data_IF_502079132898
#
_entry.id   IF_502079132898
#
_cell.length_a   1.000
_cell.length_b   1.000
_cell.length_c   1.000
_cell.angle_alpha   90.00
_cell.angle_beta   90.00
_cell.angle_gamma   90.00
#
_symmetry.space_group_name_H-M   'P 1'
#
loop_
_entity.id
_entity.type
_entity.pdbx_description
1 polymer ?
#
# COMPACT_ATOMS: atom_id res chain seq x y z
N UNK A 1 3.05 8.48 14.75
CA UNK A 1 2.48 8.18 13.61
C UNK A 1 2.06 10.01 13.12
N UNK A 2 2.32 10.22 11.68
CA UNK A 2 2.77 11.09 10.90
C UNK A 2 1.38 11.53 10.49
N UNK A 3 1.11 13.23 10.57
CA UNK A 3 0.18 13.67 10.64
C UNK A 3 0.53 14.84 9.30
N UNK A 4 0.00 14.67 8.34
CA UNK A 4 0.27 15.92 7.15
C UNK A 4 -0.64 16.71 7.19
N UNK A 5 -0.45 18.04 7.41
CA UNK A 5 -1.70 19.06 7.54
C UNK A 5 -1.79 20.02 6.08
N UNK A 6 -2.84 20.33 6.02
CA UNK A 6 -3.10 20.91 4.59
C UNK A 6 -3.77 22.36 5.16
N UNK A 7 -3.36 24.09 4.85
CA UNK A 7 -4.04 25.03 5.18
C UNK A 7 -5.10 25.25 3.78
N UNK A 8 -6.03 25.50 3.44
CA UNK A 8 -6.48 25.62 2.54
C UNK A 8 -6.68 27.56 2.46
N UNK A 9 -6.42 28.24 1.52
CA UNK A 9 -6.57 29.59 1.64
C UNK A 9 -7.94 30.24 1.95
N UNK A 10 -9.01 30.14 1.97
CA UNK A 10 -10.44 30.05 2.14
C UNK A 10 -11.30 28.79 1.84
N UNK A 11 -12.60 29.19 2.60
CA UNK A 11 -13.48 28.40 2.20
C UNK A 11 -13.98 27.59 1.00
N UNK A 12 -14.57 28.65 0.22
CA UNK A 12 -14.71 29.11 -1.45
C UNK A 12 -14.03 28.99 -2.23
N UNK A 13 -13.87 28.88 -3.56
CA UNK A 13 -13.54 29.97 -4.46
C UNK A 13 -14.13 30.96 -4.50
N UNK A 14 -13.58 31.66 -5.49
CA UNK A 14 -14.00 33.40 -5.75
C UNK A 14 -13.79 34.00 -7.34
N UNK A 15 -14.76 33.31 -8.02
CA UNK A 15 -14.93 33.62 -9.70
C UNK A 15 -16.39 33.25 -9.84
N UNK A 16 -16.28 34.27 -11.05
CA UNK A 16 -17.87 34.86 -11.32
C UNK A 16 -18.38 33.66 -12.03
N UNK A 17 -18.19 32.58 -12.82
CA UNK A 17 -18.81 31.54 -12.98
C UNK A 17 -19.05 30.42 -12.06
N UNK A 18 -20.39 30.37 -11.52
CA UNK A 18 -20.81 29.43 -10.40
C UNK A 18 -20.59 27.96 -10.44
N UNK A 19 -20.93 27.81 -11.81
CA UNK A 19 -21.38 26.04 -12.35
C UNK A 19 -19.30 26.02 -12.26
N UNK A 20 -18.88 26.64 -12.13
CA UNK A 20 -17.43 26.37 -12.61
C UNK A 20 -16.68 26.04 -11.55
N UNK A 21 -16.87 27.42 -10.56
CA UNK A 21 -16.66 27.31 -8.96
C UNK A 21 -17.05 25.93 -8.83
N UNK A 22 -18.38 25.29 -8.57
CA UNK A 22 -18.60 24.17 -7.99
C UNK A 22 -18.20 23.02 -8.12
N UNK A 23 -17.55 23.10 -9.88
CA UNK A 23 -16.93 21.68 -10.58
C UNK A 23 -15.44 22.05 -9.81
N UNK A 24 -14.66 22.54 -10.16
CA UNK A 24 -13.18 22.79 -9.93
C UNK A 24 -13.16 22.26 -8.12
N UNK A 25 -14.23 23.15 -7.55
CA UNK A 25 -14.08 22.80 -5.63
C UNK A 25 -14.28 21.50 -5.65
N UNK A 26 -15.22 20.69 -6.37
CA UNK A 26 -15.16 19.04 -6.11
C UNK A 26 -14.38 18.60 -6.71
N UNK A 27 -13.40 18.89 -7.60
CA UNK A 27 -12.01 18.43 -7.93
C UNK A 27 -11.02 18.34 -6.83
N UNK A 28 -10.87 19.99 -6.22
CA UNK A 28 -9.82 19.96 -5.22
C UNK A 28 -10.15 19.06 -4.06
N UNK A 29 -11.61 19.09 -3.68
CA UNK A 29 -11.68 17.52 -2.50
C UNK A 29 -11.72 16.44 -3.05
N UNK A 30 -11.79 16.14 -4.38
CA UNK A 30 -11.16 14.61 -4.52
C UNK A 30 -9.73 14.64 -4.68
N UNK A 31 -8.97 15.18 -4.75
CA UNK A 31 -7.58 15.30 -4.38
C UNK A 31 -7.30 15.34 -2.70
N UNK A 32 -7.72 16.11 -2.40
CA UNK A 32 -8.16 16.11 -0.82
C UNK A 32 -8.22 14.81 -0.07
N UNK A 33 -9.09 14.06 -0.72
CA UNK A 33 -9.61 12.63 -0.17
C UNK A 33 -8.04 11.74 -0.38
N UNK A 34 -7.41 12.15 -1.49
CA UNK A 34 -6.82 11.34 -2.08
C UNK A 34 -5.44 11.46 -1.43
N UNK A 35 -5.38 12.55 -0.76
CA UNK A 35 -4.03 13.40 -0.31
C UNK A 35 -3.88 12.40 1.10
N UNK A 36 -4.97 12.60 1.77
CA UNK A 36 -5.35 12.18 3.12
C UNK A 36 -5.73 10.25 3.38
N UNK A 37 -6.00 9.97 2.09
CA UNK A 37 -5.75 8.33 2.25
C UNK A 37 -4.65 7.92 1.88
N UNK A 38 -3.36 8.75 0.99
CA UNK A 38 -2.11 8.29 1.13
C UNK A 38 -1.99 8.50 2.62
N UNK A 39 -2.04 9.30 3.45
CA UNK A 39 -1.34 9.89 5.06
C UNK A 39 -1.83 9.09 5.75
N UNK A 40 -3.21 8.11 5.54
CA UNK A 40 -3.88 6.99 6.52
C UNK A 40 -2.66 5.90 6.07
N UNK A 41 -2.92 5.25 4.60
CA UNK A 41 -2.53 4.06 3.96
C UNK A 41 -0.54 3.94 4.98
N UNK A 42 -0.06 5.58 4.45
CA UNK A 42 1.53 5.34 5.06
C UNK A 42 1.64 4.60 6.87
N UNK A 43 0.54 5.37 7.48
CA UNK A 43 1.03 5.37 8.86
C UNK A 43 0.50 4.12 9.11
N UNK A 44 -0.45 3.23 8.26
CA UNK A 44 -1.17 1.83 8.77
C UNK A 44 0.43 0.78 8.21
N UNK A 45 0.86 1.31 6.95
CA UNK A 45 2.12 0.54 6.71
C UNK A 45 3.18 0.82 7.77
N UNK A 46 3.49 1.79 8.43
CA UNK A 46 4.61 1.83 9.02
C UNK A 46 4.16 1.36 10.58
N UNK A 47 3.03 1.24 10.85
CA UNK A 47 2.58 0.43 12.05
C UNK A 47 2.46 -0.88 12.24
N UNK A 48 2.28 -1.46 10.95
CA UNK A 48 2.51 -3.16 10.47
C UNK A 48 3.55 -3.91 10.27
N UNK A 49 4.57 -2.87 9.96
CA UNK A 49 6.08 -2.97 9.79
C UNK A 49 6.67 -3.09 11.37
N UNK A 50 6.33 -2.18 12.34
CA UNK A 50 6.88 -2.37 13.88
C UNK A 50 5.96 -3.23 14.73
N UNK A 51 5.16 -4.11 14.23
CA UNK A 51 4.07 -5.24 14.69
C UNK A 51 4.65 -6.57 14.43
N UNK A 52 5.86 -6.86 13.64
CA UNK A 52 6.25 -7.76 13.30
C UNK A 52 6.92 -8.82 14.50
N UNK A 53 6.73 -9.87 14.75
CA UNK A 53 7.11 -10.32 16.28
C UNK A 53 8.71 -11.09 15.83
N UNK A 54 9.69 -10.76 16.73
CA UNK A 54 10.86 -10.80 16.86
C UNK A 54 10.50 -12.18 16.88
N UNK A 55 11.44 -13.08 15.80
CA UNK A 55 11.40 -15.30 15.72
C UNK A 55 12.06 -15.29 17.64
N UNK A 56 12.37 -14.52 18.17
CA UNK A 56 13.47 -14.44 19.28
C UNK A 56 12.65 -14.77 20.72
N UNK A 57 11.13 -15.06 20.85
CA UNK A 57 10.19 -14.94 22.20
C UNK A 57 10.47 -16.69 22.53
N UNK A 58 11.49 -16.98 23.26
CA UNK A 58 11.64 -18.43 23.77
C UNK A 58 10.20 -18.47 24.06
N UNK A 59 9.90 -18.16 25.62
CA UNK A 59 8.25 -18.48 26.34
C UNK A 59 7.30 -18.60 25.26
N UNK A 60 7.08 -17.53 24.34
CA UNK A 60 6.36 -17.80 23.48
C UNK A 60 6.36 -19.24 23.01
N UNK A 61 7.54 -19.21 22.41
CA UNK A 61 8.09 -20.74 21.10
C UNK A 61 7.14 -22.02 22.39
N UNK A 62 7.55 -21.83 23.82
CA UNK A 62 7.64 -22.91 24.84
C UNK A 62 6.29 -23.00 25.17
N UNK A 63 5.77 -21.73 25.12
CA UNK A 63 3.65 -22.19 25.28
C UNK A 63 3.05 -22.42 24.15
N UNK A 64 3.42 -21.67 23.43
CA UNK A 64 3.06 -22.80 21.89
C UNK A 64 3.51 -24.28 21.82
N UNK A 65 4.12 -24.85 22.36
CA UNK A 65 4.59 -26.07 21.94
C UNK A 65 4.11 -26.96 23.21
N UNK A 66 3.75 -26.25 24.45
CA UNK A 66 3.06 -27.37 25.47
C UNK A 66 1.57 -27.14 25.27
N UNK A 67 1.27 -26.26 24.72
CA UNK A 67 -0.27 -26.25 24.37
C UNK A 67 -0.77 -27.25 22.83
N UNK A 68 0.38 -27.42 22.26
CA UNK A 68 0.20 -28.01 20.76
C UNK A 68 0.58 -29.60 21.66
N UNK A 69 1.25 -30.34 22.40
CA UNK A 69 1.38 -31.75 22.84
C UNK A 69 -0.16 -31.57 24.08
N UNK A 70 -0.57 -30.63 24.72
CA UNK A 70 -1.83 -31.04 25.41
C UNK A 70 -3.17 -31.52 24.11
N UNK A 71 -2.91 -30.45 23.41
CA UNK A 71 -3.98 -30.73 22.08
C UNK A 71 -3.99 -31.90 21.04
N UNK A 72 -2.31 -32.16 21.30
CA UNK A 72 -2.42 -33.59 20.56
C UNK A 72 -2.50 -35.13 21.57
N UNK A 73 -2.86 -34.44 23.14
CA UNK A 73 -3.28 -35.61 23.80
C UNK A 73 -4.43 -35.95 23.85
N UNK A 74 -5.40 -34.75 23.50
CA UNK A 74 -6.47 -35.15 23.62
C UNK A 74 -7.13 -35.81 21.79
N UNK A 75 -6.24 -35.23 21.07
CA UNK A 75 -6.88 -36.04 20.05
C UNK A 75 -6.44 -37.40 19.76
N UNK A 76 -5.58 -37.78 20.75
CA UNK A 76 -5.56 -39.20 20.78
C UNK A 76 -6.04 -40.03 21.62
N UNK A 77 -6.68 -39.58 22.44
CA UNK A 77 -7.76 -39.87 23.35
C UNK A 77 -9.35 -40.62 22.45
N UNK A 78 -9.66 -39.07 21.98
CA UNK A 78 -10.73 -38.98 21.42
C UNK A 78 -10.91 -40.10 19.81
N UNK A 79 -9.41 -40.99 19.43
CA UNK A 79 -9.60 -41.74 18.45
C UNK A 79 -9.08 -43.02 19.12
N UNK A 80 -9.42 -43.39 20.13
CA UNK A 80 -9.65 -44.48 20.83
C UNK A 80 -7.38 -45.04 21.52
N UNK A 81 -6.86 -43.85 21.86
CA UNK A 81 -5.32 -44.14 22.20
C UNK A 81 -4.26 -45.13 21.99
N UNK A 82 -4.74 -45.60 20.36
CA UNK A 82 -3.41 -46.40 19.77
C UNK A 82 -3.75 -45.43 18.81
N UNK A 83 -2.52 -44.88 18.71
CA UNK A 83 -1.60 -44.15 17.41
C UNK A 83 -1.08 -45.49 16.29
N UNK A 84 -1.60 -46.14 15.54
CA UNK A 84 -1.20 -46.73 14.10
C UNK A 84 -0.26 -45.96 13.62
N UNK A 85 0.83 -45.98 12.85
CA UNK A 85 1.34 -45.28 12.03
C UNK A 85 1.02 -44.23 10.61
N UNK A 86 -0.32 -45.37 10.63
CA UNK A 86 -1.48 -44.60 9.63
C UNK A 86 -2.23 -43.38 10.23
N UNK A 87 -2.22 -43.13 11.11
CA UNK A 87 -3.32 -42.15 11.82
C UNK A 87 -2.39 -40.74 12.80
N UNK A 88 -1.17 -40.99 12.29
CA UNK A 88 -0.25 -40.42 12.67
C UNK A 88 0.07 -38.77 12.43
N UNK A 89 -0.18 -38.78 10.82
CA UNK A 89 -0.66 -37.60 10.15
C UNK A 89 -2.31 -37.19 10.71
N UNK A 90 -3.22 -37.71 10.50
CA UNK A 90 -4.28 -37.35 10.71
C UNK A 90 -4.38 -36.44 11.98
N UNK A 91 -3.90 -37.27 13.05
CA UNK A 91 -3.95 -36.67 14.91
C UNK A 91 -2.79 -35.67 14.41
N UNK A 92 -2.29 -35.41 13.62
CA UNK A 92 -1.02 -34.55 13.82
C UNK A 92 -1.58 -33.16 12.92
N UNK A 93 -2.37 -33.59 11.73
CA UNK A 93 -2.98 -32.38 11.20
C UNK A 93 -4.36 -31.67 12.17
N UNK A 94 -4.81 -32.96 12.88
CA UNK A 94 -5.96 -32.06 13.37
C UNK A 94 -5.75 -31.34 14.27
N UNK A 95 -4.42 -32.15 15.58
CA UNK A 95 -3.87 -30.94 16.35
C UNK A 95 -3.23 -29.50 15.78
N UNK A 96 -3.02 -29.48 14.65
CA UNK A 96 -2.86 -28.05 14.35
C UNK A 96 -3.72 -27.45 13.72
N UNK A 97 -4.90 -28.10 13.19
CA UNK A 97 -6.10 -27.69 12.59
C UNK A 97 -6.79 -26.90 13.95
N UNK A 98 -6.34 -27.48 15.27
CA UNK A 98 -7.28 -27.31 16.43
C UNK A 98 -6.65 -26.02 17.03
N UNK A 99 -5.45 -26.59 17.74
CA UNK A 99 -4.17 -25.27 17.76
C UNK A 99 -4.55 -24.04 17.42
N UNK A 100 -4.46 -24.41 15.64
CA UNK A 100 -4.46 -23.26 15.04
C UNK A 100 -5.89 -21.87 15.39
N UNK A 101 -7.03 -22.79 15.43
CA UNK A 101 -8.71 -22.09 15.61
C UNK A 101 -8.41 -21.81 17.21
N UNK A 102 -8.07 -22.54 17.73
CA UNK A 102 -7.79 -21.83 19.35
C UNK A 102 -7.13 -20.45 19.33
N UNK A 103 -5.84 -20.67 18.80
CA UNK A 103 -4.96 -19.33 18.63
C UNK A 103 -5.61 -17.91 18.11
N UNK A 104 -6.56 -18.26 17.30
CA UNK A 104 -7.45 -17.79 16.47
C UNK A 104 -8.52 -17.00 17.20
N UNK A 105 -9.25 -17.56 17.53
CA UNK A 105 -10.25 -17.35 18.68
C UNK A 105 -10.09 -16.86 19.78
N UNK A 106 -8.82 -16.51 20.69
CA UNK A 106 -8.02 -15.72 21.47
C UNK A 106 -7.86 -14.29 20.90
N UNK A 107 -7.30 -14.37 19.31
CA UNK A 107 -7.35 -12.93 18.89
C UNK A 107 -6.06 -12.80 18.10
N UNK A 108 -5.00 -14.51 18.08
CA UNK A 108 -4.02 -14.39 17.49
C UNK A 108 -4.16 -14.15 15.30
N UNK A 109 -3.61 -13.36 15.20
CA UNK A 109 -3.69 -12.97 13.65
C UNK A 109 -2.76 -14.42 12.99
N UNK A 110 -3.40 -14.81 11.77
CA UNK A 110 -2.81 -15.49 11.22
C UNK A 110 -1.35 -15.33 10.39
N UNK A 111 -0.54 -15.77 10.41
CA UNK A 111 0.95 -15.57 9.72
C UNK A 111 0.97 -14.89 8.36
N UNK A 112 0.06 -15.55 7.06
CA UNK A 112 -0.36 -14.98 6.52
C UNK A 112 -1.07 -13.85 6.07
N UNK A 113 -1.92 -13.02 7.48
CA UNK A 113 -2.34 -12.08 7.02
C UNK A 113 -1.48 -10.96 8.14
N UNK A 114 -0.31 -11.38 8.85
CA UNK A 114 0.89 -10.48 9.51
C UNK A 114 1.48 -9.89 7.87
N UNK A 115 2.10 -10.57 7.69
CA UNK A 115 2.91 -11.14 6.15
C UNK A 115 2.35 -10.34 5.10
N UNK A 116 0.97 -10.34 4.53
CA UNK A 116 0.20 -9.37 4.00
C UNK A 116 -0.01 -7.84 4.11
N UNK A 117 -0.09 -7.74 5.13
CA UNK A 117 -0.86 -6.18 6.15
C UNK A 117 0.56 -5.01 5.46
N UNK A 118 1.55 -4.93 5.25
CA UNK A 118 2.34 -4.27 4.89
C UNK A 118 2.16 -4.04 3.59
N UNK A 119 2.29 -4.91 2.69
CA UNK A 119 1.64 -4.85 1.83
C UNK A 119 0.60 -4.52 0.88
N UNK A 120 -0.66 -5.04 1.57
CA UNK A 120 -2.00 -4.00 1.46
C UNK A 120 -1.95 -2.14 1.44
N UNK A 121 -1.57 -2.52 2.59
CA UNK A 121 -1.06 -0.25 2.79
C UNK A 121 0.03 0.13 1.78
N UNK A 122 0.81 -0.88 1.42
CA UNK A 122 1.20 -0.07 0.48
C UNK A 122 1.15 -0.04 -0.70
N UNK A 123 0.21 -1.04 -1.29
CA UNK A 123 -0.80 -0.94 -2.25
C UNK A 123 -1.55 0.23 -2.10
N UNK A 124 -2.69 0.56 -0.77
CA UNK A 124 -3.52 1.63 -0.39
C UNK A 124 -2.47 2.88 -0.85
N UNK A 125 -1.55 3.32 -0.21
CA UNK A 125 -0.77 4.22 -0.76
C UNK A 125 -0.42 4.76 -2.16
N UNK A 126 -0.06 3.75 -2.90
CA UNK A 126 0.43 3.35 -4.22
C UNK A 126 -0.96 3.78 -5.06
N UNK A 127 -1.85 3.53 -4.76
CA UNK A 127 -3.07 3.60 -5.09
C UNK A 127 -3.76 5.24 -5.02
N UNK A 128 -3.53 5.89 -3.79
CA UNK A 128 -4.15 6.97 -3.05
C UNK A 128 -3.41 8.23 -3.90
N UNK A 129 -1.99 7.61 -3.99
CA UNK A 129 -1.08 8.52 -5.16
C UNK A 129 -1.46 8.60 -6.56
N UNK A 130 -1.42 7.56 -7.40
CA UNK A 130 -2.15 7.09 -8.78
C UNK A 130 -3.32 7.59 -9.05
N UNK A 131 -4.43 8.42 -8.13
CA UNK A 131 -5.72 8.94 -7.81
C UNK A 131 -5.43 9.74 -7.38
N UNK A 132 -4.50 11.36 -6.90
CA UNK A 132 -4.22 12.21 -6.81
C UNK A 132 -3.90 12.46 -8.22
N UNK A 133 -2.44 11.92 -8.64
CA UNK A 133 -2.21 11.99 -10.25
C UNK A 133 -2.83 12.31 -11.25
N UNK A 134 -4.10 11.36 -11.22
CA UNK A 134 -4.94 11.16 -12.07
C UNK A 134 -5.88 12.54 -12.06
N UNK A 135 -6.77 12.54 -10.78
CA UNK A 135 -7.27 13.60 -10.37
C UNK A 135 -6.93 15.10 -10.94
N UNK A 136 -5.29 15.24 -10.44
CA UNK A 136 -4.56 16.48 -11.05
C UNK A 136 -4.63 16.63 -12.02
N UNK A 137 -4.24 15.66 -12.87
CA UNK A 137 -4.06 15.34 -14.61
C UNK A 137 -5.27 15.87 -14.85
N UNK A 138 -6.45 15.31 -14.87
CA UNK A 138 -8.00 15.79 -14.79
C UNK A 138 -8.04 17.55 -14.26
N UNK A 139 -7.71 18.21 -13.25
CA UNK A 139 -7.96 19.15 -13.18
C UNK A 139 -7.11 20.51 -14.01
N UNK A 140 -5.61 19.75 -14.73
CA UNK A 140 -4.91 20.82 -15.49
C UNK A 140 -5.72 20.88 -16.93
N UNK A 141 -6.37 19.97 -17.25
CA UNK A 141 -7.23 20.13 -18.70
C UNK A 141 -8.21 20.59 -18.76
N UNK A 142 -9.05 21.49 -17.39
CA UNK A 142 -9.99 22.08 -17.42
C UNK A 142 -9.51 23.56 -18.04
N UNK A 143 -10.75 23.67 -18.36
CA UNK A 143 -10.56 25.10 -18.69
C UNK A 143 -10.56 26.26 -17.72
N UNK A 144 -9.87 27.54 -17.95
CA UNK A 144 -10.14 28.48 -16.85
C UNK A 144 -9.30 28.37 -15.59
N UNK A 145 -8.59 27.27 -15.49
CA UNK A 145 -7.50 26.86 -14.72
C UNK A 145 -6.44 27.41 -14.74
N UNK A 146 -5.78 27.96 -13.53
CA UNK A 146 -4.40 28.65 -13.65
C UNK A 146 -3.24 27.48 -14.09
N UNK A 147 -3.12 28.06 -15.48
CA UNK A 147 -1.45 27.86 -15.99
C UNK A 147 -0.45 26.81 -15.10
N UNK A 148 -0.56 27.32 -13.61
CA UNK A 148 0.46 26.50 -13.00
C UNK A 148 0.22 25.27 -12.40
N UNK A 149 -1.18 24.73 -12.46
CA UNK A 149 -1.53 23.61 -12.39
C UNK A 149 -1.26 22.22 -13.39
N UNK A 150 -0.98 22.83 -14.85
CA UNK A 150 0.02 21.91 -15.46
C UNK A 150 1.25 21.41 -14.50
N UNK A 151 2.01 22.52 -13.95
CA UNK A 151 3.44 22.75 -13.48
C UNK A 151 3.62 21.80 -12.42
N UNK A 152 2.43 21.95 -11.60
CA UNK A 152 2.72 20.63 -10.24
C UNK A 152 1.68 19.45 -11.23
N UNK A 153 1.09 18.92 -11.83
CA UNK A 153 0.92 17.99 -12.00
C UNK A 153 2.30 17.43 -13.20
N UNK A 154 2.89 18.21 -13.75
CA UNK A 154 4.66 17.68 -14.15
C UNK A 154 5.06 17.01 -13.34
N UNK A 155 5.09 17.77 -11.94
CA UNK A 155 5.88 17.62 -10.91
C UNK A 155 5.53 16.59 -10.71
N UNK A 156 4.56 15.60 -10.43
CA UNK A 156 4.17 14.48 -10.06
C UNK A 156 5.16 13.26 -10.86
N UNK A 157 4.81 13.33 -11.89
CA UNK A 157 6.17 12.79 -12.53
C UNK A 157 7.29 11.97 -12.47
N UNK A 158 7.99 13.68 -12.00
CA UNK A 158 9.53 14.18 -11.65
C UNK A 158 9.64 13.11 -10.35
N UNK A 159 9.04 13.30 -9.11
CA UNK A 159 8.91 13.17 -8.22
C UNK A 159 8.81 11.35 -7.86
N UNK A 160 7.57 11.19 -8.74
CA UNK A 160 7.30 9.53 -8.73
C UNK A 160 7.35 8.96 -10.38
N UNK A 161 8.74 9.07 -10.56
CA UNK A 161 8.93 8.39 -12.32
C UNK A 161 7.77 7.06 -12.78
N UNK A 162 8.25 5.90 -11.67
CA UNK A 162 7.66 4.54 -11.81
C UNK A 162 6.47 4.41 -11.28
N UNK A 163 5.21 5.39 -10.71
CA UNK A 163 4.28 5.53 -10.10
C UNK A 163 3.38 4.57 -11.12
N UNK A 164 3.18 5.26 -12.16
CA UNK A 164 2.35 4.38 -13.33
C UNK A 164 2.17 2.93 -13.34
N UNK A 165 4.04 2.81 -13.67
CA UNK A 165 4.73 1.57 -14.18
C UNK A 165 3.97 0.50 -13.05
N UNK A 166 4.15 0.79 -11.95
CA UNK A 166 4.06 0.09 -11.04
C UNK A 166 2.57 -0.39 -10.36
N UNK A 167 1.93 0.83 -10.39
CA UNK A 167 0.36 0.71 -10.11
C UNK A 167 -0.38 -0.44 -11.07
N UNK A 168 0.22 -0.12 -12.33
CA UNK A 168 -0.56 -1.51 -13.75
C UNK A 168 0.12 -2.54 -13.46
N UNK A 169 0.93 -2.86 -13.16
CA UNK A 169 1.45 -3.95 -12.22
C UNK A 169 0.63 -4.63 -11.21
N UNK A 170 0.51 -3.58 -10.44
CA UNK A 170 -0.50 -4.17 -9.26
C UNK A 170 -1.55 -4.33 -9.48
N UNK A 171 -2.10 -3.74 -10.41
CA UNK A 171 -3.56 -4.06 -11.32
C UNK A 171 -3.78 -5.37 -12.22
N UNK A 172 -2.78 -5.95 -12.80
CA UNK A 172 -2.79 -6.65 -13.68
C UNK A 172 -1.55 -7.79 -13.37
N UNK A 173 -1.93 -8.22 -12.19
CA UNK A 173 -0.55 -8.97 -11.45
C UNK A 173 -0.65 -10.41 -12.32
N UNK A 174 -1.64 -10.60 -12.88
CA UNK A 174 -1.96 -11.99 -13.41
C UNK A 174 -1.69 -12.17 -14.66
N UNK A 175 -1.33 -10.83 -15.43
CA UNK A 175 -0.57 -10.96 -16.61
C UNK A 175 0.89 -10.86 -16.24
N UNK A 176 1.64 -9.82 -15.94
CA UNK A 176 2.97 -10.00 -15.01
C UNK A 176 3.30 -11.40 -14.63
N UNK A 177 2.62 -11.71 -13.57
CA UNK A 177 2.55 -13.30 -13.35
C UNK A 177 3.22 -14.43 -14.60
N UNK A 178 2.52 -14.04 -15.73
CA UNK A 178 2.67 -14.57 -16.75
C UNK A 178 4.04 -14.36 -17.93
N UNK A 179 4.76 -13.40 -17.34
CA UNK A 179 5.64 -13.00 -18.16
C UNK A 179 5.08 -12.89 -19.05
N UNK A 180 4.09 -11.48 -18.77
CA UNK A 180 3.62 -10.66 -20.27
C UNK A 180 3.88 -9.07 -19.70
N UNK A 181 4.34 -8.48 -20.86
CA UNK A 181 4.26 -7.06 -21.16
C UNK A 181 3.09 -6.32 -21.58
N UNK A 182 3.61 -5.31 -22.38
CA UNK A 182 2.29 -4.42 -22.99
C UNK A 182 1.86 -4.93 -24.31
N UNK A 183 0.65 -5.34 -23.88
CA UNK A 183 -0.56 -5.97 -25.06
C UNK A 183 -0.22 -7.35 -25.51
N UNK A 184 0.22 -8.23 -24.24
CA UNK A 184 0.48 -9.86 -24.09
C UNK A 184 1.60 -10.10 -24.69
N UNK A 185 2.45 -9.32 -24.91
CA UNK A 185 4.18 -9.74 -25.75
C UNK A 185 4.71 -9.96 -24.51
N UNK A 186 5.43 -11.39 -24.81
CA UNK A 186 6.64 -11.67 -23.98
C UNK A 186 7.51 -10.84 -23.13
N UNK A 187 7.50 -10.88 -21.82
CA UNK A 187 8.23 -9.70 -20.78
C UNK A 187 9.76 -10.18 -21.08
N UNK A 188 10.83 -9.37 -21.76
CA UNK A 188 12.22 -9.12 -21.52
C UNK A 188 12.32 -8.38 -20.24
N UNK A 189 12.93 -9.36 -19.42
CA UNK A 189 13.43 -8.85 -18.16
C UNK A 189 14.74 -7.61 -18.44
N UNK A 190 14.96 -7.16 -17.64
CA UNK A 190 16.28 -6.36 -17.20
C UNK A 190 17.19 -6.20 -15.81
N UNK A 191 18.12 -6.07 -16.03
CA UNK A 191 19.23 -5.86 -14.91
C UNK A 191 18.81 -5.60 -13.84
N UNK A 192 18.64 -5.85 -12.85
CA UNK A 192 18.27 -5.21 -11.35
C UNK A 192 19.24 -5.24 -10.15
N UNK A 193 19.99 -4.53 -9.68
CA UNK A 193 20.41 -4.37 -8.48
C UNK A 193 20.02 -3.17 -7.75
N UNK A 194 19.46 -3.57 -6.80
CA UNK A 194 19.41 -3.42 -5.29
C UNK A 194 19.49 -4.40 -3.67
N UNK A 195 19.54 -3.63 -2.68
CA UNK A 195 19.81 -4.14 -1.61
C UNK A 195 18.96 -5.37 -1.05
N UNK A 196 18.03 -5.47 -2.16
CA UNK A 196 17.43 -7.23 -2.03
C UNK A 196 17.43 -7.72 -3.12
N UNK A 197 17.83 -7.90 -4.22
CA UNK A 197 17.74 -8.72 -5.13
C UNK A 197 19.36 -7.99 -6.03
N UNK A 198 20.49 -8.75 -6.60
CA UNK A 198 21.01 -8.89 -7.41
C UNK A 198 21.09 -9.76 -8.50
N UNK A 199 20.24 -9.34 -9.87
CA UNK A 199 19.82 -10.01 -11.10
C UNK A 199 20.07 -9.52 -12.14
N UNK A 200 21.61 -9.63 -12.91
CA UNK A 200 22.12 -9.05 -13.77
C UNK A 200 21.56 -9.95 -15.28
N UNK A 201 20.92 -10.89 -15.07
CA UNK A 201 19.46 -11.30 -16.40
C UNK A 201 18.38 -11.28 -16.03
N UNK A 202 18.03 -10.03 -14.65
CA UNK A 202 16.89 -9.46 -14.85
C UNK A 202 16.03 -10.86 -13.88
N UNK A 203 15.01 -10.34 -13.01
CA UNK A 203 14.25 -11.30 -12.23
C UNK A 203 12.70 -10.47 -12.56
N UNK A 204 11.92 -11.53 -12.27
CA UNK A 204 10.48 -10.78 -12.57
C UNK A 204 10.19 -10.91 -11.26
N UNK A 205 9.31 -10.14 -10.36
CA UNK A 205 9.16 -9.33 -9.20
C UNK A 205 7.83 -8.64 -9.20
N UNK A 206 7.06 -9.50 -8.44
CA UNK A 206 5.39 -9.23 -8.86
C UNK A 206 5.19 -8.36 -7.40
N UNK A 207 5.59 -8.55 -6.45
CA UNK A 207 5.29 -8.08 -4.81
C UNK A 207 5.91 -7.99 -3.97
N UNK A 208 6.93 -7.01 -3.96
CA UNK A 208 7.79 -6.40 -3.41
C UNK A 208 8.21 -5.56 -2.79
N UNK A 209 8.77 -5.68 -0.90
CA UNK A 209 9.08 -4.56 -0.01
C UNK A 209 10.22 -4.77 0.36
N UNK A 210 11.43 -3.57 -0.26
CA UNK A 210 12.68 -3.22 0.23
C UNK A 210 12.94 -2.31 1.18
N UNK A 211 12.22 -2.33 2.05
CA UNK A 211 12.51 -1.34 3.40
C UNK A 211 10.77 -0.69 3.46
N UNK A 212 10.75 0.70 3.06
CA UNK A 212 9.59 1.44 2.53
C UNK A 212 9.58 1.16 1.20
N UNK A 213 9.90 0.87 0.30
CA UNK A 213 10.06 1.02 -0.80
C UNK A 213 8.99 -0.44 -1.53
N UNK A 214 8.03 0.10 -1.63
CA UNK A 214 6.87 -1.06 -3.06
C UNK A 214 7.41 -0.77 -4.28
N UNK A 215 7.90 -2.01 -4.57
CA UNK A 215 8.08 -2.02 -6.03
C UNK A 215 7.94 -3.54 -6.58
N UNK A 216 7.81 -3.22 -7.91
CA UNK A 216 7.49 -4.23 -9.26
C UNK A 216 8.15 -4.44 -10.45
N UNK A 217 8.35 -5.44 -11.06
CA UNK A 217 8.66 -5.00 -12.52
C UNK A 217 7.64 -4.88 -13.16
N UNK A 218 7.95 -3.76 -14.03
CA UNK A 218 7.44 -2.82 -15.04
C UNK A 218 6.78 -3.60 -16.32
N UNK A 219 5.77 -3.22 -17.16
CA UNK A 219 5.58 -3.72 -18.25
C UNK A 219 7.07 -3.73 -19.49
N UNK A 220 8.02 -3.20 -19.33
CA UNK A 220 8.99 -2.90 -20.11
C UNK A 220 10.31 -3.69 -19.75
N UNK A 221 10.02 -3.99 -18.41
CA UNK A 221 10.92 -5.22 -18.02
C UNK A 221 11.70 -4.71 -16.58
N UNK A 222 11.64 -3.47 -16.56
CA UNK A 222 12.28 -2.84 -15.77
C UNK A 222 11.66 -3.01 -14.40
N UNK A 223 12.69 -3.10 -13.22
CA UNK A 223 12.06 -2.77 -11.84
C UNK A 223 12.30 -1.45 -11.67
N UNK A 224 10.64 -1.40 -11.20
CA UNK A 224 9.84 0.39 -10.39
C UNK A 224 9.87 -0.17 -9.60
N UNK A 225 10.11 1.12 -8.74
CA UNK A 225 9.50 0.98 -6.72
C UNK A 225 9.30 2.39 -6.76
N UNK A 226 7.87 2.54 -5.68
CA UNK A 226 7.74 3.55 -4.74
C UNK A 226 8.12 3.86 -3.37
N UNK A 227 8.43 4.61 -3.02
CA UNK A 227 9.00 4.43 -1.49
C UNK A 227 7.45 4.95 -0.91
N UNK A 228 7.18 4.54 0.11
CA UNK A 228 5.82 4.18 1.04
C UNK A 228 6.42 5.20 2.54
N UNK A 229 7.06 6.00 2.24
CA UNK A 229 7.63 7.01 3.39
C UNK A 229 7.28 8.71 3.97
N UNK A 230 7.54 9.06 5.04
CA UNK A 230 7.27 10.64 5.04
C UNK A 230 7.90 11.25 4.11
N UNK A 231 8.78 11.11 3.69
CA UNK A 231 9.35 12.09 2.58
C UNK A 231 8.51 12.02 1.31
N UNK A 232 7.85 10.62 1.09
CA UNK A 232 7.13 10.85 -0.10
C UNK A 232 5.54 11.90 -0.09
N UNK A 233 5.43 11.66 1.31
CA UNK A 233 4.17 11.93 1.80
C UNK A 233 4.06 13.53 1.91
N UNK A 234 5.60 14.35 2.32
CA UNK A 234 5.95 15.66 1.55
C UNK A 234 6.07 16.46 0.80
N UNK A 235 6.59 15.59 -0.25
CA UNK A 235 6.50 16.10 -1.47
C UNK A 235 4.98 16.15 -2.22
N UNK A 236 4.55 15.36 -2.02
CA UNK A 236 3.00 15.21 -2.30
C UNK A 236 2.30 16.39 -1.49
N UNK A 237 2.75 16.78 -0.30
CA UNK A 237 1.88 18.08 0.79
C UNK A 237 2.09 19.52 0.03
N UNK A 238 3.61 19.68 -0.46
CA UNK A 238 3.69 20.53 -1.17
C UNK A 238 3.56 20.86 -2.33
N UNK A 239 3.13 19.70 -2.99
CA UNK A 239 2.49 20.18 -4.32
C UNK A 239 1.05 20.40 -4.11
N UNK A 240 0.37 19.54 -3.13
CA UNK A 240 -1.19 19.55 -3.24
C UNK A 240 -1.15 21.28 -2.43
N UNK A 241 -0.47 21.40 -1.77
CA UNK A 241 -0.44 23.29 -1.08
C UNK A 241 -0.23 24.45 -2.29
N UNK A 242 0.63 24.06 -3.12
CA UNK A 242 0.69 24.33 -4.36
C UNK A 242 -0.19 24.78 -4.91
N UNK A 243 -0.69 23.67 -5.46
CA UNK A 243 -2.02 23.66 -6.05
C UNK A 243 -3.04 24.20 -5.65
N UNK A 244 -3.74 24.36 -4.24
CA UNK A 244 -4.62 25.26 -3.85
C UNK A 244 -4.18 26.77 -3.54
N UNK A 245 -3.06 26.98 -3.34
CA UNK A 245 -2.24 28.15 -3.32
C UNK A 245 -2.80 29.35 -4.44
N UNK A 246 -2.50 28.28 -5.87
CA UNK A 246 -2.60 28.77 -7.31
C UNK A 246 -4.56 29.02 -7.35
N UNK A 247 -5.27 29.33 -6.76
CA UNK A 247 -6.63 29.32 -7.06
C UNK A 247 -6.98 31.01 -6.26
N UNK A 248 -8.08 31.77 -6.43
CA UNK A 248 -8.73 32.60 -5.76
C UNK A 248 -9.61 31.76 -4.92
N UNK A 249 -9.21 32.64 -3.44
CA UNK A 249 -10.29 31.98 -2.36
C UNK A 249 -11.19 33.44 -1.86
N UNK A 250 -12.04 32.82 -1.10
CA UNK A 250 -12.77 33.69 -0.15
C UNK A 250 -13.14 32.95 1.01
N UNK A 251 -13.24 33.53 2.18
CA UNK A 251 -13.98 32.99 3.48
C UNK A 251 -12.93 32.87 4.47
N UNK A 252 -13.17 32.35 5.52
CA UNK A 252 -11.46 32.05 6.31
C UNK A 252 -11.10 30.73 6.02
N UNK A 253 -9.69 30.82 6.10
CA UNK A 253 -8.69 29.83 6.14
C UNK A 253 -9.29 28.56 6.80
N UNK A 254 -8.69 27.32 6.20
CA UNK A 254 -9.42 25.94 6.64
C UNK A 254 -7.94 25.17 6.90
N UNK A 255 -7.88 24.06 8.08
CA UNK A 255 -7.43 23.55 8.49
C UNK A 255 -7.34 22.02 8.53
N UNK A 256 -6.96 21.32 8.27
CA UNK A 256 -7.20 19.85 7.91
C UNK A 256 -5.90 19.03 8.18
N UNK A 257 -6.11 17.80 9.07
CA UNK A 257 -7.35 17.26 9.07
C UNK A 257 -8.02 17.84 10.84
N UNK A 258 -9.10 16.74 10.78
CA UNK A 258 -9.57 17.19 11.77
C UNK A 258 -9.08 16.67 13.35
N UNK A 259 -9.29 17.03 14.68
CA UNK A 259 -8.66 16.23 15.99
C UNK A 259 -10.22 15.37 16.32
#
# INVERSE_FOLDING_TARGET
MFVFEIVTPGTWLDYDNKDWEWKIQNRLRSLESQFFEANAALNLFVNSQSIRPSFADREKWERDSQRRSEIQRIVEQERGGFSSPENWEEIRFETEVRFKREKWSNGGVPREFEHNLPFIYARAFLYALDGFDKFLGVLAKEENVPEEIAKFHAKIAEEFPDLRGVRNTAQHLEDRARGLGVGNKPLVLKPISNSLINAPGGALILNCLNGSRYGSTMSDGHYGEIDVSPDSMQRLQQIFEGVLQAFKWRGSKQHTPSA
#
